data_IF_111683765714
#
_entry.id   IF_111683765714
#
_cell.length_a   1.000
_cell.length_b   1.000
_cell.length_c   1.000
_cell.angle_alpha   90.00
_cell.angle_beta   90.00
_cell.angle_gamma   90.00
#
_symmetry.space_group_name_H-M   'P 1'
#
loop_
_entity.id
_entity.type
_entity.pdbx_description
1 polymer ?
#
# COMPACT_ATOMS: atom_id res chain seq x y z
N UNK A 1 -16.94 -5.57 12.63
CA UNK A 1 -15.47 -5.47 12.74
C UNK A 1 -14.73 -3.38 12.58
N UNK A 2 -13.53 -3.61 12.90
CA UNK A 2 -13.31 -2.24 13.10
C UNK A 2 -12.39 -1.87 11.58
N UNK A 3 -13.03 -0.54 11.75
CA UNK A 3 -12.86 -0.03 10.02
C UNK A 3 -11.80 0.30 9.92
N UNK A 4 -10.24 0.48 10.55
CA UNK A 4 -9.13 0.63 10.32
C UNK A 4 -8.38 -1.14 9.78
N UNK A 5 -8.79 -1.77 10.76
CA UNK A 5 -8.62 -3.42 10.46
C UNK A 5 -9.03 -4.04 8.97
N UNK A 6 -10.27 -3.42 8.47
CA UNK A 6 -11.06 -3.73 7.27
C UNK A 6 -10.16 -3.05 6.24
N UNK A 7 -9.76 -1.69 6.62
CA UNK A 7 -8.59 -0.73 5.53
C UNK A 7 -7.53 -1.60 5.31
N UNK A 8 -7.01 -1.92 6.60
CA UNK A 8 -5.37 -2.81 6.15
C UNK A 8 -5.71 -4.21 5.96
N UNK A 9 -7.02 -5.00 5.75
CA UNK A 9 -6.98 -6.11 5.65
C UNK A 9 -7.13 -6.15 3.81
N UNK A 10 -8.03 -5.18 3.35
CA UNK A 10 -8.03 -4.72 1.77
C UNK A 10 -7.09 -4.48 1.34
N UNK A 11 -5.94 -3.13 1.52
CA UNK A 11 -4.64 -3.37 1.26
C UNK A 11 -3.68 -4.67 0.53
N UNK A 12 -3.79 -5.50 1.99
CA UNK A 12 -2.97 -7.01 2.14
C UNK A 12 -3.54 -7.66 0.86
N UNK A 13 -5.01 -7.54 0.79
CA UNK A 13 -5.20 -8.52 0.15
C UNK A 13 -5.56 -8.14 -1.69
N UNK A 14 -5.60 -6.64 -2.38
CA UNK A 14 -5.35 -5.90 -3.24
C UNK A 14 -3.21 -6.42 -3.55
N UNK A 15 -3.44 -5.56 -2.73
CA UNK A 15 -1.19 -5.86 -3.33
C UNK A 15 -0.70 -7.32 -3.14
N UNK A 16 -1.36 -8.15 -2.91
CA UNK A 16 -0.88 -9.47 -2.78
C UNK A 16 -0.01 -10.14 -4.15
N UNK A 17 -0.42 -9.69 -5.01
CA UNK A 17 -0.21 -10.27 -6.37
C UNK A 17 0.43 -9.22 -7.26
N UNK A 18 1.13 -8.26 -6.63
CA UNK A 18 1.83 -7.11 -7.17
C UNK A 18 1.09 -6.09 -8.59
N UNK A 19 -0.38 -6.56 -8.67
CA UNK A 19 -1.13 -5.67 -9.65
C UNK A 19 -3.01 -5.94 -8.97
N UNK A 20 -3.07 -4.44 -8.42
CA UNK A 20 -4.29 -4.43 -8.33
C UNK A 20 -5.23 -4.51 -9.12
N UNK A 21 -6.20 -5.04 -9.59
CA UNK A 21 -7.46 -5.17 -10.75
C UNK A 21 -8.13 -3.96 -10.57
N UNK A 22 -8.91 -3.83 -11.57
CA UNK A 22 -9.95 -2.65 -11.66
C UNK A 22 -10.69 -2.79 -10.87
N UNK A 23 -11.04 -3.68 -10.73
CA UNK A 23 -12.43 -4.02 -9.51
C UNK A 23 -12.08 -3.95 -8.37
N UNK A 24 -10.58 -3.91 -7.66
CA UNK A 24 -10.25 -3.91 -6.44
C UNK A 24 -9.99 -2.24 -6.47
N UNK A 25 -9.55 -1.76 -7.25
CA UNK A 25 -9.28 -0.62 -7.13
C UNK A 25 -10.22 0.67 -6.63
N UNK A 26 -11.45 0.08 -7.43
CA UNK A 26 -12.79 0.46 -7.36
C UNK A 26 -13.31 0.38 -6.48
N UNK A 27 -13.36 -0.95 -5.61
CA UNK A 27 -13.35 -1.77 -3.84
C UNK A 27 -12.78 -0.48 -3.13
N UNK A 28 -11.89 -0.30 -3.67
CA UNK A 28 -10.51 0.50 -2.44
C UNK A 28 -11.02 1.85 -2.22
N UNK A 29 -11.61 2.56 -4.04
CA UNK A 29 -12.05 3.25 -3.42
C UNK A 29 -12.91 3.81 -3.16
N UNK A 30 -14.29 2.82 -3.55
CA UNK A 30 -15.82 3.23 -2.72
C UNK A 30 -15.56 3.04 -1.55
N UNK A 31 -14.75 2.33 -0.93
CA UNK A 31 -14.71 1.91 0.73
C UNK A 31 -13.94 3.66 1.30
N UNK A 32 -13.02 3.85 0.94
CA UNK A 32 -12.36 5.54 0.69
C UNK A 32 -13.32 6.82 1.17
N UNK A 33 -14.27 6.37 -0.23
CA UNK A 33 -15.03 7.48 -0.06
C UNK A 33 -16.56 7.66 0.86
N UNK A 34 -16.60 5.97 1.63
CA UNK A 34 -17.94 5.64 2.05
C UNK A 34 -17.97 6.61 3.80
N UNK A 35 -17.03 7.57 3.86
CA UNK A 35 -16.75 8.07 5.28
C UNK A 35 -16.97 7.14 6.18
N UNK A 36 -16.41 5.80 6.10
CA UNK A 36 -16.27 5.05 7.53
C UNK A 36 -15.48 5.52 8.30
N UNK A 37 -14.05 6.26 7.83
CA UNK A 37 -12.84 6.38 8.20
C UNK A 37 -12.17 8.19 8.05
N UNK A 38 -11.90 9.03 8.85
CA UNK A 38 -11.22 10.59 8.63
C UNK A 38 -10.18 10.31 8.11
N UNK A 39 -9.98 11.32 7.15
CA UNK A 39 -8.40 11.20 6.87
C UNK A 39 -7.25 11.28 7.27
N UNK A 40 -7.26 11.35 8.75
CA UNK A 40 -6.52 10.89 9.28
C UNK A 40 -6.06 9.61 9.80
N UNK A 41 -6.95 8.67 10.24
CA UNK A 41 -7.26 7.23 10.32
C UNK A 41 -6.64 6.25 8.55
N UNK A 42 -6.70 6.74 8.21
CA UNK A 42 -6.67 6.73 6.65
C UNK A 42 -5.19 6.73 6.31
N UNK A 43 -4.41 8.25 6.75
CA UNK A 43 -3.27 8.30 6.39
C UNK A 43 -2.41 7.33 7.82
N UNK A 44 -2.90 6.82 8.96
CA UNK A 44 -2.24 5.87 9.89
C UNK A 44 -2.26 4.93 9.39
N UNK A 45 -3.26 4.19 9.00
CA UNK A 45 -3.22 2.63 8.46
C UNK A 45 -2.62 3.05 7.17
N UNK A 46 -2.30 3.53 6.23
CA UNK A 46 -1.23 3.68 4.74
C UNK A 46 -0.36 3.43 5.47
N UNK A 47 0.51 4.36 6.23
CA UNK A 47 1.58 4.53 7.11
C UNK A 47 2.65 3.23 7.63
N UNK A 48 0.78 2.88 8.62
CA UNK A 48 1.56 1.38 9.30
C UNK A 48 1.89 0.01 8.09
N UNK A 49 0.88 0.30 6.86
CA UNK A 49 0.88 -0.42 5.43
C UNK A 49 1.90 -0.39 4.68
N UNK A 50 2.50 0.32 4.56
CA UNK A 50 3.78 0.80 3.96
C UNK A 50 5.05 0.02 4.55
N UNK A 51 4.98 0.71 6.06
CA UNK A 51 5.88 0.41 6.72
C UNK A 51 6.22 -0.91 7.36
N UNK A 52 5.36 -1.79 7.05
CA UNK A 52 4.67 -3.36 6.99
C UNK A 52 5.04 -4.20 6.13
N UNK A 53 4.86 -3.31 5.00
CA UNK A 53 5.34 -4.20 3.50
C UNK A 53 6.59 -3.59 3.23
N UNK A 54 7.56 -2.87 3.77
CA UNK A 54 9.02 -2.76 3.17
C UNK A 54 9.63 -3.35 4.28
N UNK A 55 9.15 -4.04 5.54
CA UNK A 55 10.08 -5.35 6.42
C UNK A 55 9.82 -6.27 5.57
N UNK A 56 8.60 -6.81 5.55
CA UNK A 56 8.48 -8.04 4.78
C UNK A 56 9.37 -7.85 3.45
N UNK A 57 9.06 -6.99 2.45
CA UNK A 57 9.68 -7.19 1.22
C UNK A 57 11.63 -6.83 1.28
N UNK A 58 11.84 -6.44 2.31
CA UNK A 58 13.68 -6.26 3.01
C UNK A 58 14.22 -7.73 3.42
N UNK A 59 13.32 -8.60 3.88
CA UNK A 59 13.65 -9.50 5.06
C UNK A 59 14.53 -10.32 4.62
N UNK A 60 14.74 -10.27 3.03
CA UNK A 60 15.74 -11.51 2.41
C UNK A 60 16.81 -11.08 2.21
N UNK A 61 16.98 -9.43 2.35
CA UNK A 61 17.96 -8.45 1.71
C UNK A 61 17.85 -8.33 0.48
N UNK A 62 17.06 -8.95 -0.72
CA UNK A 62 17.05 -9.12 -1.98
C UNK A 62 15.57 -8.08 -2.64
N UNK A 63 15.29 -7.19 -2.96
CA UNK A 63 13.98 -7.12 -4.02
C UNK A 63 13.65 -7.31 -5.12
N UNK A 64 13.07 -8.65 -5.07
CA UNK A 64 12.96 -9.24 -6.47
C UNK A 64 11.83 -8.13 -7.96
N UNK A 65 12.04 -8.13 -8.62
CA UNK A 65 11.61 -7.09 -9.92
C UNK A 65 9.66 -7.51 -9.60
N UNK A 66 9.04 -8.54 -8.97
CA UNK A 66 7.78 -8.77 -8.43
C UNK A 66 7.60 -8.15 -7.88
N UNK A 67 8.18 -8.17 -6.56
CA UNK A 67 8.32 -6.83 -5.33
C UNK A 67 8.62 -5.41 -5.67
N UNK A 68 9.30 -4.85 -6.82
CA UNK A 68 9.38 -3.97 -7.26
C UNK A 68 8.14 -3.22 -8.09
N UNK A 69 7.75 -4.65 -9.11
CA UNK A 69 6.56 -3.97 -9.32
C UNK A 69 5.29 -3.79 -8.27
N UNK A 70 5.03 -4.83 -7.40
CA UNK A 70 4.20 -4.19 -6.14
C UNK A 70 4.41 -3.00 -5.54
N UNK A 71 5.27 -2.84 -5.36
CA UNK A 71 5.91 -1.24 -4.81
C UNK A 71 5.41 -0.48 -5.70
N UNK A 72 5.57 -0.04 -6.84
CA UNK A 72 5.16 0.78 -7.90
C UNK A 72 3.73 0.80 -7.74
N UNK A 73 3.36 -0.40 -7.98
CA UNK A 73 1.55 -0.53 -7.93
C UNK A 73 1.22 -0.20 -6.63
N UNK A 74 1.68 -0.03 -5.42
CA UNK A 74 1.29 0.61 -4.36
C UNK A 74 1.33 2.27 -4.66
N UNK A 75 2.44 2.84 -5.10
CA UNK A 75 2.38 4.26 -4.86
C UNK A 75 1.62 5.04 -5.83
N UNK A 76 1.00 3.96 -6.95
CA UNK A 76 0.51 4.27 -8.37
C UNK A 76 -1.05 4.24 -7.48
N UNK A 77 -1.27 3.27 -6.94
CA UNK A 77 -2.89 3.25 -6.56
C UNK A 77 -3.29 4.34 -5.31
N UNK A 78 -2.02 4.10 -4.29
CA UNK A 78 -2.63 5.09 -3.37
C UNK A 78 -2.12 6.33 -3.66
N UNK A 79 -1.81 7.09 -4.37
CA UNK A 79 -0.94 7.93 -4.96
C UNK A 79 -0.52 8.81 -3.76
N UNK A 80 0.71 7.69 -3.22
CA UNK A 80 1.89 8.81 -2.37
C UNK A 80 2.83 8.87 -2.66
N UNK A 81 2.53 10.46 -2.25
CA UNK A 81 3.94 11.36 -2.26
C UNK A 81 5.24 10.67 -2.03
N UNK A 82 6.04 11.49 -2.18
CA UNK A 82 8.07 10.71 -2.06
C UNK A 82 8.47 10.53 -0.50
N UNK A 83 7.55 11.87 0.22
CA UNK A 83 7.83 11.72 1.79
C UNK A 83 7.06 11.22 2.42
N UNK A 84 6.31 9.77 1.88
CA UNK A 84 4.88 9.09 2.23
C UNK A 84 5.53 7.73 2.08
N UNK A 85 6.91 7.50 1.56
CA UNK A 85 7.75 6.48 1.83
C UNK A 85 9.07 6.02 2.40
N UNK A 86 9.39 5.16 2.92
CA UNK A 86 10.13 5.16 3.02
C UNK A 86 11.88 5.45 2.25
N UNK A 87 12.31 6.40 2.42
CA UNK A 87 14.16 6.88 1.45
C UNK A 87 14.72 5.14 0.53
N UNK A 88 14.60 3.96 1.79
CA UNK A 88 15.37 3.34 0.66
C UNK A 88 13.70 2.32 -0.18
N UNK A 89 12.80 2.28 0.11
CA UNK A 89 11.92 2.46 -0.56
C UNK A 89 11.92 3.01 -2.08
N UNK A 90 12.07 4.42 -2.73
CA UNK A 90 12.27 5.12 -2.82
C UNK A 90 13.56 5.02 -3.88
N UNK A 91 14.56 4.45 -3.28
CA UNK A 91 15.84 4.21 -3.88
C UNK A 91 15.51 2.93 -4.87
N UNK A 92 14.91 1.92 -4.05
CA UNK A 92 14.71 0.40 -4.52
C UNK A 92 13.60 0.86 -6.20
N UNK A 93 12.77 2.40 -6.29
CA UNK A 93 12.16 2.56 -7.14
C UNK A 93 12.35 2.74 -8.30
N UNK A 94 13.56 3.92 -8.40
CA UNK A 94 14.55 4.73 -9.18
C UNK A 94 15.76 3.59 -9.66
N UNK A 95 15.53 2.54 -9.62
CA UNK A 95 16.66 1.58 -9.63
C UNK A 95 15.87 0.45 -10.83
#
# INVERSE_FOLDING_TARGET
MDPKRKLKGMLARIFSDAVAEEHERKELADYLASGALSSDDVKEVIADFVATTWKITIADGVVSDREKERLREIVAVLKLDADAVPAEWARVLEA
#
